data_IF_805833458210
#
_entry.id   IF_805833458210
#
_cell.length_a   1.000
_cell.length_b   1.000
_cell.length_c   1.000
_cell.angle_alpha   90.00
_cell.angle_beta   90.00
_cell.angle_gamma   90.00
#
_symmetry.space_group_name_H-M   'P 1'
#
loop_
_entity.id
_entity.type
_entity.pdbx_description
1 polymer ?
#
# COMPACT_ATOMS: atom_id res chain seq x y z
N UNK A 1 17.33 8.61 -16.28
CA UNK A 1 16.98 9.83 -17.19
C UNK A 1 15.25 10.33 -16.76
N UNK A 2 15.36 11.28 -16.31
CA UNK A 2 13.87 11.71 -15.09
C UNK A 2 13.37 12.56 -16.60
N UNK A 3 12.38 11.95 -17.44
CA UNK A 3 11.55 12.71 -17.91
C UNK A 3 10.57 13.07 -17.31
N UNK A 4 10.75 14.87 -17.15
CA UNK A 4 9.85 16.02 -16.33
C UNK A 4 9.06 16.71 -17.24
N UNK A 5 7.87 16.95 -17.40
CA UNK A 5 7.16 18.12 -17.80
C UNK A 5 7.25 19.02 -17.00
N UNK A 6 7.70 20.52 -17.13
CA UNK A 6 7.94 21.54 -16.77
C UNK A 6 6.69 22.32 -16.94
N UNK A 7 5.71 22.59 -16.04
CA UNK A 7 4.60 23.32 -16.25
C UNK A 7 4.79 24.76 -15.49
N UNK A 8 4.25 26.14 -15.96
CA UNK A 8 5.21 27.37 -15.45
C UNK A 8 4.99 27.15 -13.30
N UNK A 9 4.50 26.59 -13.41
CA UNK A 9 4.02 26.08 -11.70
C UNK A 9 4.24 25.07 -10.97
N UNK A 10 4.93 24.04 -11.77
CA UNK A 10 4.79 22.57 -11.32
C UNK A 10 5.59 21.63 -12.56
N UNK A 11 6.72 21.17 -11.81
CA UNK A 11 7.11 19.40 -12.13
C UNK A 11 6.39 18.25 -12.04
N UNK A 12 6.01 17.85 -13.22
CA UNK A 12 5.07 16.57 -13.08
C UNK A 12 5.99 15.26 -14.35
N UNK A 13 6.97 14.52 -13.21
CA UNK A 13 7.42 13.25 -13.41
C UNK A 13 6.29 12.14 -14.51
N UNK A 14 6.92 11.59 -15.75
CA UNK A 14 6.11 11.36 -16.72
C UNK A 14 5.61 9.59 -16.00
N UNK A 15 5.92 9.22 -15.15
CA UNK A 15 6.07 7.90 -14.10
C UNK A 15 4.30 8.07 -13.50
N UNK A 16 4.06 9.09 -13.46
CA UNK A 16 3.04 9.58 -12.11
C UNK A 16 1.79 8.90 -13.66
N UNK A 17 1.71 9.53 -14.61
CA UNK A 17 0.78 9.03 -15.92
C UNK A 17 0.56 7.37 -15.28
N UNK A 18 1.96 6.94 -15.27
CA UNK A 18 1.61 5.46 -15.05
C UNK A 18 0.83 4.63 -13.90
N UNK A 19 1.23 5.85 -12.44
CA UNK A 19 0.76 5.20 -11.44
C UNK A 19 -0.94 5.53 -11.68
N UNK A 20 -1.33 6.92 -12.69
CA UNK A 20 -2.69 7.31 -12.95
C UNK A 20 -3.54 6.06 -13.57
N UNK A 21 -2.97 5.66 -14.33
CA UNK A 21 -2.98 4.79 -15.17
C UNK A 21 -3.27 3.19 -14.80
N UNK A 22 -2.43 3.20 -14.00
CA UNK A 22 -2.81 1.76 -12.81
C UNK A 22 -3.98 1.84 -12.46
N UNK A 23 -3.98 3.35 -11.20
CA UNK A 23 -5.31 3.45 -10.81
C UNK A 23 -6.83 3.33 -11.30
N UNK A 24 -6.79 4.14 -12.56
CA UNK A 24 -8.00 4.12 -13.26
C UNK A 24 -8.08 2.59 -13.91
N UNK A 25 -7.10 1.77 -14.58
CA UNK A 25 -7.34 0.98 -14.98
C UNK A 25 -7.77 -0.64 -14.02
N UNK A 26 -7.34 -0.18 -12.23
CA UNK A 26 -7.54 -1.27 -11.61
C UNK A 26 -9.39 -0.99 -11.22
N UNK A 27 -9.72 0.68 -11.19
CA UNK A 27 -11.02 0.70 -10.96
C UNK A 27 -11.88 0.74 -11.78
N UNK A 28 -11.66 0.55 -13.17
CA UNK A 28 -12.29 0.22 -14.43
C UNK A 28 -12.71 -1.55 -14.70
N UNK A 29 -11.28 -1.91 -14.26
CA UNK A 29 -11.35 -3.37 -13.72
C UNK A 29 -12.52 -3.93 -12.89
N UNK A 30 -12.83 -3.59 -11.37
CA UNK A 30 -13.31 -3.65 -10.57
C UNK A 30 -15.22 -3.53 -11.00
N UNK A 31 -15.89 -4.60 -11.17
CA UNK A 31 -17.35 -4.54 -10.90
C UNK A 31 -18.08 -4.48 -9.54
N UNK A 32 -18.50 -3.50 -9.42
CA UNK A 32 -19.24 -2.71 -8.48
C UNK A 32 -19.03 -1.51 -7.81
N UNK A 33 -19.74 -0.60 -7.81
CA UNK A 33 -19.75 1.13 -7.50
C UNK A 33 -19.21 1.08 -5.92
N UNK A 34 -19.88 0.44 -5.34
CA UNK A 34 -19.84 -0.02 -3.50
C UNK A 34 -18.27 -0.42 -3.13
N UNK A 35 -17.68 -1.34 -4.34
CA UNK A 35 -16.21 -1.60 -4.06
C UNK A 35 -15.88 -0.94 -4.65
N UNK A 36 -15.42 -0.29 -5.66
CA UNK A 36 -14.82 1.34 -6.11
C UNK A 36 -14.61 1.95 -5.18
N UNK A 37 -15.65 2.55 -4.23
CA UNK A 37 -16.14 3.59 -3.38
C UNK A 37 -15.38 3.13 -2.00
N UNK A 38 -14.91 2.12 -1.86
CA UNK A 38 -14.27 0.51 -0.43
C UNK A 38 -12.69 1.28 -1.12
N UNK A 39 -12.05 0.99 -2.22
CA UNK A 39 -11.07 0.97 -2.52
C UNK A 39 -10.83 2.69 -2.58
N UNK A 40 -11.41 3.30 -3.20
CA UNK A 40 -11.12 4.70 -3.03
C UNK A 40 -11.00 5.59 -1.78
N UNK A 41 -12.03 5.20 -0.91
CA UNK A 41 -11.88 5.21 0.85
C UNK A 41 -10.56 5.18 1.20
N UNK A 42 -10.02 3.77 0.82
CA UNK A 42 -9.05 3.00 1.52
C UNK A 42 -7.42 3.72 1.08
N UNK A 43 -7.63 3.88 -0.70
CA UNK A 43 -6.41 4.83 -0.99
C UNK A 43 -6.43 6.10 -0.32
N UNK A 44 -7.31 7.00 -0.25
CA UNK A 44 -7.48 8.02 0.37
C UNK A 44 -7.07 7.93 2.22
N UNK A 45 -7.21 7.04 2.58
CA UNK A 45 -6.64 6.89 4.41
C UNK A 45 -5.39 6.45 4.03
N UNK A 46 -4.70 5.87 3.13
CA UNK A 46 -3.85 5.61 3.27
C UNK A 46 -2.73 7.06 2.60
N UNK A 47 -3.11 7.92 1.94
CA UNK A 47 -2.97 8.79 1.46
C UNK A 47 -2.54 9.90 2.75
N UNK A 48 -3.32 9.93 3.59
CA UNK A 48 -3.65 10.73 4.88
C UNK A 48 -2.67 9.70 6.06
N UNK A 49 -2.37 8.83 5.90
CA UNK A 49 -1.53 7.81 7.14
C UNK A 49 0.42 8.29 6.47
N UNK A 50 0.30 7.84 5.14
CA UNK A 50 1.65 8.26 4.37
C UNK A 50 2.01 9.51 4.57
N UNK A 51 1.04 10.43 4.44
CA UNK A 51 1.26 11.91 4.96
C UNK A 51 1.99 12.63 6.20
N UNK A 52 1.07 11.76 7.28
CA UNK A 52 0.95 11.85 8.50
C UNK A 52 2.44 10.88 9.03
N UNK A 53 2.52 10.37 8.50
CA UNK A 53 4.26 9.50 8.74
C UNK A 53 5.24 10.46 8.24
N UNK A 54 5.17 11.35 6.98
CA UNK A 54 5.95 11.91 6.49
C UNK A 54 6.50 13.22 7.58
N UNK A 55 5.70 13.39 8.31
CA UNK A 55 5.66 14.98 9.09
C UNK A 55 6.36 14.20 10.38
N UNK A 56 6.11 13.00 11.06
CA UNK A 56 5.99 12.11 12.16
C UNK A 56 7.44 11.60 12.10
N UNK A 57 7.65 11.05 11.39
CA UNK A 57 8.59 9.99 11.61
C UNK A 57 10.33 10.72 11.75
N UNK A 58 10.17 12.36 11.42
CA UNK A 58 11.45 13.24 11.68
C UNK A 58 11.70 13.39 13.11
N UNK A 59 10.36 13.71 13.68
CA UNK A 59 9.95 13.72 15.41
C UNK A 59 10.48 12.45 16.47
N UNK A 60 10.04 11.31 15.93
CA UNK A 60 9.93 10.32 16.36
C UNK A 60 11.00 9.22 16.09
N UNK A 61 12.72 9.20 15.98
CA UNK A 61 13.49 8.71 15.01
C UNK A 61 13.44 7.06 16.36
N UNK A 62 12.80 6.88 17.00
CA UNK A 62 12.64 5.65 17.83
C UNK A 62 11.69 4.60 17.19
N UNK A 63 10.89 5.16 16.40
CA UNK A 63 10.24 4.19 15.41
C UNK A 63 10.76 3.81 14.12
N UNK A 64 11.87 4.48 13.83
CA UNK A 64 12.43 3.85 12.25
C UNK A 64 12.92 2.68 12.35
N UNK A 65 12.86 1.86 11.84
CA UNK A 65 13.35 0.31 11.37
C UNK A 65 14.19 0.43 10.42
N UNK A 66 15.43 0.74 10.63
CA UNK A 66 16.45 0.85 9.82
C UNK A 66 16.31 2.31 8.86
N UNK A 67 15.52 2.08 8.35
CA UNK A 67 14.73 3.57 6.97
C UNK A 67 13.99 3.77 7.33
N UNK A 68 13.75 5.53 7.19
CA UNK A 68 12.34 6.27 6.99
C UNK A 68 11.46 5.56 6.44
N UNK A 69 11.69 5.06 4.92
CA UNK A 69 10.95 4.63 3.83
C UNK A 69 10.51 3.64 3.74
N UNK A 70 11.26 2.14 4.54
CA UNK A 70 11.19 1.16 5.04
C UNK A 70 10.20 1.02 5.54
N UNK A 71 10.17 1.52 6.92
CA UNK A 71 9.25 1.77 7.93
C UNK A 71 7.94 2.07 7.30
N UNK A 72 8.00 3.07 6.54
CA UNK A 72 6.73 3.81 6.10
C UNK A 72 5.91 2.18 4.94
N UNK A 73 6.89 2.04 3.83
CA UNK A 73 6.44 0.66 3.38
C UNK A 73 5.73 -0.26 4.14
N UNK A 74 6.53 -0.67 5.58
CA UNK A 74 6.38 -1.67 6.24
C UNK A 74 4.75 -1.29 6.85
N UNK A 75 4.72 -0.52 7.23
CA UNK A 75 3.12 -0.10 7.75
C UNK A 75 2.50 0.04 6.96
N UNK A 76 1.89 1.15 5.59
CA UNK A 76 1.17 1.03 4.19
C UNK A 76 1.10 0.05 3.55
N UNK A 77 2.06 -1.01 3.87
CA UNK A 77 2.12 -2.61 2.85
C UNK A 77 1.32 -3.53 3.30
N UNK A 78 1.51 -3.32 4.89
CA UNK A 78 0.49 -4.00 5.78
C UNK A 78 -0.79 -3.98 5.92
N UNK A 79 -0.94 -2.69 5.76
CA UNK A 79 -2.52 -2.40 6.23
C UNK A 79 -3.02 -2.85 4.72
N UNK A 80 -2.74 -2.36 3.44
CA UNK A 80 -2.97 -2.60 2.04
C UNK A 80 -3.37 -4.39 1.69
N UNK A 81 -2.54 -5.11 2.96
CA UNK A 81 -2.22 -6.77 2.85
C UNK A 81 -3.31 -7.06 3.63
N UNK A 82 -3.73 -6.45 4.61
CA UNK A 82 -4.59 -6.69 5.84
C UNK A 82 -6.34 -6.21 4.84
N UNK A 83 -6.50 -5.35 4.69
CA UNK A 83 -7.76 -4.62 3.86
C UNK A 83 -7.90 -5.12 2.34
N UNK A 84 -7.11 -5.05 1.43
CA UNK A 84 -7.47 -5.56 -0.23
C UNK A 84 -6.46 -6.98 -0.18
N UNK A 85 -7.24 -8.26 -0.65
CA UNK A 85 -7.05 -8.93 -1.05
C UNK A 85 -6.58 -9.39 -2.54
N UNK A 86 -7.24 -8.97 -3.49
CA UNK A 86 -7.21 -8.90 -5.13
C UNK A 86 -5.55 -7.91 -5.20
N UNK A 87 -4.54 -8.28 -5.95
CA UNK A 87 -3.48 -8.31 -6.25
C UNK A 87 -3.11 -7.36 -7.21
N UNK A 88 -4.17 -6.93 -8.01
CA UNK A 88 -4.40 -5.84 -9.22
C UNK A 88 -5.08 -4.13 -8.12
N UNK A 89 -5.86 -4.69 -7.25
CA UNK A 89 -6.81 -3.46 -6.68
C UNK A 89 -5.28 -3.18 -5.50
N UNK A 90 -4.48 -4.09 -5.10
CA UNK A 90 -3.46 -3.42 -3.74
C UNK A 90 -2.21 -2.55 -4.76
N UNK A 91 -2.32 -2.95 -5.47
CA UNK A 91 -1.34 -1.89 -6.80
C UNK A 91 -1.93 -0.19 -6.95
N UNK A 92 -2.98 -0.28 -7.20
CA UNK A 92 -3.49 0.58 -7.26
C UNK A 92 -3.71 1.48 -6.16
N UNK A 93 -4.19 0.74 -5.06
CA UNK A 93 -4.48 1.26 -3.37
C UNK A 93 -2.84 1.66 -3.41
N UNK A 94 -2.23 1.28 -3.19
CA UNK A 94 -0.60 2.05 -2.76
C UNK A 94 -0.38 2.85 -3.75
N UNK A 95 -0.64 2.79 -4.83
CA UNK A 95 -0.62 3.92 -5.71
C UNK A 95 -1.63 5.14 -5.34
N UNK A 96 -2.58 5.28 -5.26
CA UNK A 96 -3.11 6.32 -4.78
C UNK A 96 -2.92 6.79 -3.73
N UNK A 97 -2.46 5.87 -2.72
CA UNK A 97 -2.02 6.23 -0.94
C UNK A 97 -0.36 7.46 -1.37
N UNK A 98 -0.09 6.94 -2.07
CA UNK A 98 1.34 7.74 -1.89
C UNK A 98 1.53 8.87 -2.75
N UNK A 99 0.75 8.43 -3.87
CA UNK A 99 0.46 9.90 -4.70
C UNK A 99 -0.29 10.87 -4.10
N UNK A 100 -1.56 10.60 -3.64
CA UNK A 100 -1.97 11.58 -2.29
C UNK A 100 -1.40 12.27 -0.92
N UNK A 101 -0.60 11.25 -0.71
CA UNK A 101 -0.01 11.63 0.30
C UNK A 101 1.32 12.49 0.18
N UNK A 102 1.88 12.25 -1.03
CA UNK A 102 3.26 13.20 -1.50
C UNK A 102 2.51 14.66 -2.30
N UNK A 103 1.50 14.38 -2.40
CA UNK A 103 0.59 15.47 -3.07
C UNK A 103 0.11 16.39 -1.98
N UNK A 104 -0.09 16.47 -1.07
CA UNK A 104 -0.68 16.73 0.48
C UNK A 104 0.53 17.28 0.99
N UNK A 105 1.97 16.71 1.20
CA UNK A 105 3.20 16.57 1.94
C UNK A 105 3.60 18.34 1.21
N UNK A 106 3.71 17.60 -0.68
CA UNK A 106 4.12 19.06 -0.93
C UNK A 106 3.09 20.04 -1.36
N UNK A 107 1.76 20.37 -1.08
CA UNK A 107 1.35 21.20 -1.30
C UNK A 107 0.92 21.84 -0.03
N UNK A 108 1.68 21.62 1.15
CA UNK A 108 1.73 22.13 2.67
C UNK A 108 2.99 23.18 2.27
N UNK A 109 3.88 22.08 2.23
CA UNK A 109 5.63 22.97 1.88
C UNK A 109 5.80 23.74 0.93
N UNK A 110 4.64 23.98 -0.21
CA UNK A 110 4.87 24.91 -1.26
C UNK A 110 5.84 26.50 -1.42
N UNK A 111 5.99 27.00 -0.22
CA UNK A 111 6.60 28.08 0.22
C UNK A 111 8.15 27.87 0.59
N UNK A 112 8.58 26.45 0.99
CA UNK A 112 9.71 26.10 0.59
C UNK A 112 10.53 25.40 -0.46
N UNK A 113 9.80 24.70 -0.81
CA UNK A 113 10.34 23.76 -1.98
C UNK A 113 8.76 23.80 -3.21
N UNK A 114 9.95 23.85 -4.71
CA UNK A 114 9.38 24.09 -6.16
C UNK A 114 8.67 22.69 -6.00
N UNK A 115 7.17 22.80 -6.30
CA UNK A 115 6.18 21.72 -6.43
C UNK A 115 6.54 21.02 -7.53
N UNK A 116 7.50 19.75 -7.08
CA UNK A 116 7.85 18.66 -7.86
C UNK A 116 6.92 17.39 -7.50
N UNK A 117 5.98 17.33 -8.39
CA UNK A 117 5.37 15.88 -8.44
C UNK A 117 6.71 14.87 -9.09
N UNK A 118 6.55 13.53 -8.54
CA UNK A 118 7.14 12.08 -9.09
C UNK A 118 8.96 12.22 -9.10
N UNK A 119 9.55 12.38 -7.96
CA UNK A 119 10.48 12.82 -7.68
C UNK A 119 11.12 11.11 -7.79
N UNK A 120 12.40 10.54 -7.73
CA UNK A 120 13.05 9.05 -7.77
C UNK A 120 12.97 8.95 -6.65
N UNK A 121 12.77 9.21 -5.42
CA UNK A 121 12.56 9.60 -4.21
C UNK A 121 11.41 8.55 -4.18
N UNK A 122 10.28 8.84 -4.58
CA UNK A 122 8.50 8.45 -4.81
C UNK A 122 8.83 7.59 -5.35
N UNK A 123 9.62 6.99 -6.72
CA UNK A 123 9.32 5.70 -7.41
C UNK A 123 10.19 5.34 -6.51
N UNK A 124 11.07 4.86 -6.17
CA UNK A 124 11.78 4.06 -4.73
C UNK A 124 10.67 3.67 -3.88
N UNK A 125 9.95 4.42 -3.20
CA UNK A 125 9.58 4.21 -2.02
C UNK A 125 8.37 3.29 -2.74
N UNK A 126 7.23 4.00 -3.83
CA UNK A 126 6.05 2.93 -5.03
C UNK A 126 6.93 1.97 -4.61
N UNK A 127 7.91 1.28 -5.37
CA UNK A 127 8.82 -0.04 -6.03
C UNK A 127 8.87 -0.97 -4.43
N UNK A 128 9.43 -0.18 -2.73
CA UNK A 128 9.44 -0.82 -1.98
C UNK A 128 8.18 -1.09 -1.03
N UNK A 129 7.66 -0.48 -1.25
CA UNK A 129 5.87 -0.28 -0.92
C UNK A 129 5.40 -1.79 -1.59
N UNK A 130 5.18 -1.90 -2.79
CA UNK A 130 4.54 -2.62 -3.63
C UNK A 130 5.45 -3.92 -3.29
N UNK A 131 6.28 -4.03 -3.00
CA UNK A 131 7.37 -5.68 -2.67
C UNK A 131 6.80 -6.04 -1.10
N UNK A 132 6.82 -5.17 -0.48
CA UNK A 132 6.14 -5.35 1.18
C UNK A 132 4.80 -5.52 1.11
N UNK A 133 4.20 -5.00 0.52
CA UNK A 133 2.41 -5.31 0.25
C UNK A 133 2.29 -6.90 -0.06
N UNK A 134 2.72 -6.91 -1.63
CA UNK A 134 2.84 -8.34 -2.04
C UNK A 134 3.81 -9.65 -0.97
N UNK A 135 4.75 -9.53 -0.46
CA UNK A 135 5.64 -10.01 0.86
C UNK A 135 4.50 -10.40 1.56
N UNK A 136 3.92 -9.47 2.71
CA UNK A 136 3.12 -9.26 3.46
C UNK A 136 1.74 -10.38 3.21
N UNK A 137 1.36 -9.76 1.77
CA UNK A 137 -0.25 -10.59 1.31
C UNK A 137 -0.02 -11.96 0.94
N UNK A 138 1.59 -12.65 0.69
CA UNK A 138 1.32 -13.80 0.60
C UNK A 138 1.38 -14.96 1.81
N UNK A 139 2.49 -13.94 2.86
CA UNK A 139 2.66 -14.65 4.08
C UNK A 139 1.64 -14.54 5.05
N UNK A 140 0.04 -13.99 5.26
CA UNK A 140 -0.84 -13.60 5.58
C UNK A 140 -2.05 -14.87 4.63
N UNK A 141 -1.60 -15.04 3.98
CA UNK A 141 -2.13 -15.73 2.85
C UNK A 141 -2.10 -17.24 3.53
N UNK A 142 -1.18 -17.48 3.69
CA UNK A 142 0.11 -18.58 3.91
C UNK A 142 -0.37 -18.93 5.29
N UNK A 143 0.15 -18.37 6.30
CA UNK A 143 -0.68 -18.52 7.64
C UNK A 143 -1.77 -18.52 8.08
N UNK A 144 -2.94 -17.92 7.24
CA UNK A 144 -4.61 -18.61 6.85
C UNK A 144 -4.38 -20.03 6.51
N UNK A 145 -4.02 -20.27 5.38
CA UNK A 145 -3.86 -21.73 5.35
C UNK A 145 -3.20 -22.57 5.78
N UNK A 146 -1.91 -22.34 6.72
CA UNK A 146 -1.72 -22.96 7.60
C UNK A 146 -2.38 -23.67 8.74
N UNK A 147 -3.11 -22.57 9.14
CA UNK A 147 -4.25 -22.39 10.10
C UNK A 147 -5.38 -23.24 9.92
N UNK A 148 -5.82 -23.19 9.22
CA UNK A 148 -6.88 -23.65 8.72
C UNK A 148 -6.71 -25.80 8.45
N UNK A 149 -5.78 -25.47 7.60
CA UNK A 149 -5.39 -27.29 7.48
C UNK A 149 -4.86 -27.69 8.97
N UNK A 150 -4.29 -26.64 9.68
CA UNK A 150 -3.92 -27.66 11.40
C UNK A 150 -5.23 -27.79 12.03
N UNK A 151 -6.06 -26.88 12.29
CA UNK A 151 -7.53 -27.22 12.69
C UNK A 151 -7.92 -28.13 11.84
N UNK A 152 -8.33 -28.39 10.62
CA UNK A 152 -8.50 -29.49 10.24
C UNK A 152 -8.09 -31.03 10.67
N UNK A 153 -6.53 -31.04 10.55
CA UNK A 153 -5.85 -32.21 10.84
C UNK A 153 -6.60 -32.26 12.61
N UNK A 154 -6.29 -31.58 13.68
CA UNK A 154 -6.67 -31.65 14.96
C UNK A 154 -8.77 -32.65 15.46
N UNK A 155 -9.60 -31.51 14.29
CA UNK A 155 -10.52 -31.97 14.51
C UNK A 155 -11.06 -33.34 13.84
N UNK A 156 -10.01 -34.24 12.71
CA UNK A 156 -10.33 -35.66 11.62
C UNK A 156 -9.97 -36.52 13.07
N UNK A 157 -8.64 -35.75 14.03
CA UNK A 157 -8.05 -36.97 14.87
C UNK A 157 -8.45 -36.63 16.15
N UNK A 158 -9.09 -36.35 16.61
CA UNK A 158 -10.68 -35.94 17.68
C UNK A 158 -11.59 -37.21 17.26
N UNK A 159 -11.92 -36.59 16.12
CA UNK A 159 -13.27 -37.40 15.76
C UNK A 159 -12.43 -39.29 15.50
N UNK A 160 -11.66 -39.20 14.62
CA UNK A 160 -10.68 -40.55 14.71
C UNK A 160 -11.01 -41.35 16.14
N UNK A 161 -10.42 -40.70 16.98
CA UNK A 161 -10.48 -41.06 18.28
C UNK A 161 -11.35 -42.02 19.08
N UNK A 162 -12.80 -40.31 19.20
CA UNK A 162 -14.37 -40.79 19.54
C UNK A 162 -14.36 -42.13 18.73
N UNK A 163 -14.23 -42.30 17.24
CA UNK A 163 -15.25 -43.55 17.01
C UNK A 163 -14.57 -45.03 17.16
N UNK A 164 -12.94 -44.70 17.73
CA UNK A 164 -12.43 -46.16 18.61
C UNK A 164 -13.12 -46.46 19.67
N UNK A 165 -13.64 -45.55 20.61
CA UNK A 165 -14.30 -45.51 21.52
C UNK A 165 -15.90 -45.92 22.14
N UNK A 166 -16.64 -46.44 20.95
CA UNK A 166 -17.68 -46.56 20.74
C UNK A 166 -17.22 -48.36 20.34
#
# INVERSE_FOLDING_TARGET
MEIMITLPHARIGLWIIVLVVLIVAALWRSSGIMYNLHVLSVGILLGSVSFFLQETIHLFPSMVLGSVEFSMALLIGFMVSSLIKVPAVQLAVVSLGLLLGETYFRFIHKGQIEFQLGTTMLQDRWWLTVYITRVTSLLLASMILISKKSVSWIVTGVRKIVRHRE
#
